data_IF_476165619629
#
_entry.id   IF_476165619629
#
_cell.length_a   1.000
_cell.length_b   1.000
_cell.length_c   1.000
_cell.angle_alpha   90.00
_cell.angle_beta   90.00
_cell.angle_gamma   90.00
#
_symmetry.space_group_name_H-M   'P 1'
#
loop_
_entity.id
_entity.type
_entity.pdbx_description
1 polymer ?
#
# COMPACT_ATOMS: atom_id res chain seq x y z
N UNK A 1 -10.10 -17.30 4.04
CA UNK A 1 -8.32 -17.95 4.27
C UNK A 1 -8.16 -16.77 5.63
N UNK A 2 -7.47 -17.42 6.69
CA UNK A 2 -7.27 -16.66 7.92
C UNK A 2 -5.83 -15.87 8.05
N UNK A 3 -5.56 -15.01 8.00
CA UNK A 3 -4.23 -14.73 8.36
C UNK A 3 -4.05 -13.89 9.68
N UNK A 4 -3.39 -14.63 10.60
CA UNK A 4 -3.91 -14.41 12.09
C UNK A 4 -5.34 -14.20 12.33
N UNK A 5 -5.70 -12.78 13.17
CA UNK A 5 -7.33 -12.39 12.93
C UNK A 5 -8.12 -12.33 11.88
N UNK A 6 -7.18 -11.98 10.69
CA UNK A 6 -7.69 -11.67 9.42
C UNK A 6 -8.17 -12.35 8.76
N UNK A 7 -9.50 -12.23 8.45
CA UNK A 7 -10.31 -12.76 7.62
C UNK A 7 -10.14 -12.27 5.77
N UNK A 8 -9.79 -12.80 5.34
CA UNK A 8 -9.64 -12.87 3.80
C UNK A 8 -10.51 -13.69 2.96
N UNK A 9 -10.22 -13.15 1.58
CA UNK A 9 -10.78 -14.46 0.91
C UNK A 9 -10.55 -15.02 0.09
N UNK A 10 -9.20 -14.41 -0.22
CA UNK A 10 -7.79 -15.31 -0.83
C UNK A 10 -6.35 -14.47 -0.21
N UNK A 11 -5.22 -14.88 -0.81
CA UNK A 11 -4.48 -13.99 -0.28
C UNK A 11 -3.76 -13.13 -1.41
N UNK A 12 -4.64 -12.47 -2.36
CA UNK A 12 -4.91 -11.19 -2.87
C UNK A 12 -5.71 -9.83 -2.36
N UNK A 13 -4.83 -9.05 -2.42
CA UNK A 13 -5.66 -7.93 -1.56
C UNK A 13 -5.35 -6.65 -2.83
N UNK A 14 -5.87 -5.20 -2.76
CA UNK A 14 -5.42 -4.23 -2.73
C UNK A 14 -4.56 -3.49 -1.96
N UNK A 15 -3.67 -2.86 -2.25
CA UNK A 15 -3.12 -1.46 -1.62
C UNK A 15 -3.95 -0.57 -1.39
N UNK A 16 -3.67 0.27 -0.45
CA UNK A 16 -4.46 1.36 -0.35
C UNK A 16 -4.08 2.70 -1.29
N UNK A 17 -4.69 3.59 -2.12
CA UNK A 17 -5.15 4.70 -3.06
C UNK A 17 -5.51 4.35 -4.07
N UNK A 18 -5.76 3.00 -4.49
CA UNK A 18 -5.31 3.34 -6.27
C UNK A 18 -7.05 2.78 -6.68
N UNK A 19 -8.29 2.18 -5.92
CA UNK A 19 -9.40 1.92 -6.65
C UNK A 19 -9.77 2.79 -5.40
N UNK A 20 -9.55 3.93 -4.64
CA UNK A 20 -10.85 4.51 -4.21
C UNK A 20 -10.63 4.40 -3.15
N UNK A 21 -12.00 4.25 -2.87
CA UNK A 21 -13.13 3.68 -1.83
C UNK A 21 -13.66 2.32 -1.53
N UNK A 22 -13.05 1.34 -3.42
CA UNK A 22 -13.84 0.39 -3.69
C UNK A 22 -15.07 0.28 -4.33
N UNK A 23 -16.11 1.42 -4.06
CA UNK A 23 -17.14 1.65 -4.89
C UNK A 23 -17.19 1.71 -6.33
N UNK A 24 -18.13 1.65 -7.01
CA UNK A 24 -18.55 1.63 -8.42
C UNK A 24 -19.18 3.31 -8.83
N UNK A 25 -19.59 3.93 -7.56
CA UNK A 25 -20.97 4.64 -7.32
C UNK A 25 -20.94 6.15 -7.26
N UNK A 26 -19.74 6.61 -6.65
CA UNK A 26 -19.59 8.24 -6.68
C UNK A 26 -18.28 8.46 -7.34
N UNK A 27 -18.00 9.91 -7.91
CA UNK A 27 -17.54 10.67 -8.14
C UNK A 27 -15.82 10.70 -8.55
N UNK A 28 -15.49 11.27 -8.72
CA UNK A 28 -13.83 11.58 -8.94
C UNK A 28 -12.73 10.71 -7.88
N UNK A 29 -13.45 10.84 -6.75
CA UNK A 29 -12.88 10.26 -4.98
C UNK A 29 -13.43 9.01 -5.23
N UNK A 30 -14.09 8.41 -5.36
CA UNK A 30 -14.41 7.19 -5.08
C UNK A 30 -14.04 5.95 -5.91
N UNK A 31 -14.02 6.41 -7.18
CA UNK A 31 -13.71 5.46 -8.20
C UNK A 31 -12.60 5.61 -8.73
N UNK A 32 -11.19 4.46 -9.03
CA UNK A 32 -10.57 4.47 -10.27
C UNK A 32 -11.42 4.09 -11.20
N UNK A 33 -11.36 4.53 -13.00
CA UNK A 33 -12.20 3.77 -13.77
C UNK A 33 -11.42 2.12 -13.81
N UNK A 34 -10.69 1.64 -13.24
CA UNK A 34 -10.36 0.29 -13.54
C UNK A 34 -11.10 -0.65 -12.26
N UNK A 35 -11.55 0.05 -10.98
CA UNK A 35 -12.59 -0.48 -10.85
C UNK A 35 -13.67 -1.11 -10.87
N UNK A 36 -14.34 0.04 -12.07
CA UNK A 36 -15.36 -0.46 -12.76
C UNK A 36 -15.21 -1.92 -14.31
N UNK A 37 -13.57 -2.72 -13.89
CA UNK A 37 -13.57 -3.55 -15.17
C UNK A 37 -12.76 -4.39 -13.70
N UNK A 38 -12.51 -4.32 -12.58
CA UNK A 38 -12.26 -5.54 -12.02
C UNK A 38 -13.32 -6.27 -10.94
N UNK A 39 -13.24 -7.36 -10.57
CA UNK A 39 -14.14 -8.34 -9.88
C UNK A 39 -13.50 -7.82 -8.63
N UNK A 40 -14.20 -6.63 -8.02
CA UNK A 40 -13.51 -6.33 -6.69
C UNK A 40 -13.56 -7.15 -5.55
N UNK A 41 -15.14 -7.78 -5.65
CA UNK A 41 -15.84 -8.70 -4.49
C UNK A 41 -15.18 -9.98 -4.39
N UNK A 42 -14.06 -10.20 -5.52
CA UNK A 42 -13.03 -11.43 -5.82
C UNK A 42 -12.00 -11.21 -4.84
N UNK A 43 -11.34 -10.42 -4.88
CA UNK A 43 -10.32 -9.94 -4.22
C UNK A 43 -10.22 -10.32 -2.60
N UNK A 44 -9.08 -10.62 -2.06
CA UNK A 44 -9.14 -10.67 -0.77
C UNK A 44 -9.58 -9.96 0.39
N UNK A 45 -9.27 -8.53 0.11
CA UNK A 45 -9.72 -7.45 0.25
C UNK A 45 -9.29 -6.41 -0.26
N UNK A 46 -10.70 -5.02 -0.54
CA UNK A 46 -9.86 -4.07 -1.02
C UNK A 46 -9.49 -2.90 0.12
N UNK A 47 -8.28 -2.64 -0.04
CA UNK A 47 -7.68 -1.67 0.76
C UNK A 47 -8.27 -0.17 0.46
N UNK A 48 -8.92 0.99 1.27
CA UNK A 48 -9.25 1.75 0.82
C UNK A 48 -7.92 2.89 0.87
N UNK A 49 -8.53 4.24 0.08
CA UNK A 49 -7.63 5.55 0.32
C UNK A 49 -7.56 5.40 1.86
N UNK A 50 -6.02 6.04 2.21
CA UNK A 50 -5.64 6.55 3.29
C UNK A 50 -6.90 7.55 3.81
N UNK A 51 -7.71 7.55 5.03
CA UNK A 51 -8.45 8.21 5.33
C UNK A 51 -7.66 9.08 6.57
N UNK A 52 -8.19 10.19 6.62
CA UNK A 52 -7.91 11.12 7.87
C UNK A 52 -9.22 11.55 8.55
N UNK A 53 -9.13 12.44 9.93
CA UNK A 53 -10.27 12.95 10.31
C UNK A 53 -10.94 13.90 9.46
N UNK A 54 -10.46 15.04 9.11
CA UNK A 54 -10.59 15.73 8.33
C UNK A 54 -10.68 15.47 7.07
N UNK A 55 -11.47 16.13 6.03
CA UNK A 55 -11.01 15.70 4.70
C UNK A 55 -10.32 16.57 3.85
N UNK A 56 -9.43 15.86 3.33
CA UNK A 56 -7.88 16.14 2.69
C UNK A 56 -7.84 16.61 1.12
N UNK A 57 -7.57 17.84 0.87
CA UNK A 57 -7.18 18.07 -0.68
C UNK A 57 -5.58 17.55 -1.18
N UNK A 58 -4.63 17.48 -0.15
CA UNK A 58 -3.34 16.74 -0.41
C UNK A 58 -2.75 17.51 -1.17
N UNK A 59 -1.88 16.89 -2.43
CA UNK A 59 -1.15 18.00 -3.28
C UNK A 59 -2.31 18.32 -4.53
N UNK A 60 -2.84 17.64 -4.80
CA UNK A 60 -3.96 17.25 -5.96
C UNK A 60 -5.31 17.72 -5.21
N UNK A 61 -5.97 19.10 -6.19
CA UNK A 61 -7.10 19.90 -6.04
C UNK A 61 -8.25 18.63 -6.66
N UNK A 62 -9.31 18.33 -6.39
CA UNK A 62 -9.80 17.85 -7.07
C UNK A 62 -11.07 18.17 -6.78
N UNK A 63 -12.01 18.57 -7.86
CA UNK A 63 -13.24 19.25 -7.33
C UNK A 63 -13.99 18.75 -8.25
N UNK A 64 -15.28 17.84 -7.43
CA UNK A 64 -16.37 17.10 -7.78
C UNK A 64 -17.16 17.87 -8.96
N UNK A 65 -16.70 18.98 -9.41
CA UNK A 65 -17.77 20.22 -10.25
C UNK A 65 -16.73 19.90 -11.58
N UNK A 66 -15.81 19.46 -12.28
CA UNK A 66 -15.30 18.95 -13.12
C UNK A 66 -16.06 18.83 -14.61
N UNK A 67 -15.95 20.05 -15.51
CA UNK A 67 -16.49 19.97 -16.74
C UNK A 67 -15.32 19.73 -17.86
N UNK A 68 -15.92 19.44 -19.27
CA UNK A 68 -15.20 18.58 -19.92
C UNK A 68 -14.16 19.36 -20.35
N UNK A 69 -14.27 20.86 -20.28
CA UNK A 69 -13.78 22.04 -20.58
C UNK A 69 -12.39 22.13 -19.91
N UNK A 70 -12.44 21.79 -18.81
CA UNK A 70 -11.38 22.14 -17.53
C UNK A 70 -10.17 20.94 -17.68
N UNK A 71 -10.81 19.89 -18.48
CA UNK A 71 -9.68 18.65 -18.39
C UNK A 71 -8.16 19.03 -18.53
N UNK A 72 -7.77 20.25 -20.00
CA UNK A 72 -6.51 20.48 -19.83
C UNK A 72 -5.90 20.68 -18.28
N UNK A 73 -6.61 21.62 -17.67
CA UNK A 73 -6.21 21.96 -16.72
C UNK A 73 -6.07 20.71 -15.60
N UNK A 74 -6.85 19.85 -15.83
CA UNK A 74 -6.78 18.61 -14.74
C UNK A 74 -5.64 17.83 -14.86
N UNK A 75 -5.40 17.80 -16.50
CA UNK A 75 -3.91 17.42 -16.98
C UNK A 75 -2.84 17.13 -16.28
N UNK A 76 -2.95 18.56 -16.47
CA UNK A 76 -1.51 19.76 -16.00
C UNK A 76 -1.34 19.13 -14.48
N UNK A 77 -2.49 19.49 -14.00
CA UNK A 77 -2.41 19.02 -12.01
C UNK A 77 -2.33 17.77 -11.73
N UNK A 78 -2.72 16.69 -12.78
CA UNK A 78 -2.47 15.43 -12.44
C UNK A 78 -0.73 15.32 -12.45
N UNK A 79 -0.13 15.73 -13.86
CA UNK A 79 1.03 15.87 -14.35
C UNK A 79 2.36 16.22 -12.62
N UNK A 80 1.66 17.22 -12.10
CA UNK A 80 2.17 17.40 -10.83
C UNK A 80 2.28 16.75 -9.60
N UNK A 81 1.59 15.48 -9.46
CA UNK A 81 1.31 14.92 -8.37
C UNK A 81 1.33 13.15 -8.77
N UNK A 82 1.99 13.08 -10.25
CA UNK A 82 1.98 11.65 -10.43
C UNK A 82 3.11 11.92 -12.00
N UNK A 83 3.83 10.84 -12.09
CA UNK A 83 4.67 11.07 -12.98
C UNK A 83 5.16 9.47 -12.95
N UNK A 84 5.43 9.07 -14.74
CA UNK A 84 5.87 7.79 -15.29
C UNK A 84 7.44 7.91 -15.07
N UNK A 85 8.05 7.07 -14.35
CA UNK A 85 9.52 7.01 -14.71
C UNK A 85 10.21 5.58 -14.95
N UNK A 86 11.66 5.30 -14.72
CA UNK A 86 11.89 4.34 -15.47
C UNK A 86 11.49 2.41 -14.55
N UNK A 87 11.05 2.01 -15.01
CA UNK A 87 10.30 0.95 -14.37
C UNK A 87 9.24 0.92 -13.15
N UNK A 88 8.54 2.30 -13.23
CA UNK A 88 7.84 2.45 -12.35
C UNK A 88 6.67 3.70 -12.15
N UNK A 89 6.56 4.46 -11.54
CA UNK A 89 5.89 5.88 -11.26
C UNK A 89 6.19 6.34 -10.00
N UNK A 90 6.12 7.93 -10.07
CA UNK A 90 6.83 8.65 -8.99
C UNK A 90 5.74 9.74 -8.38
N UNK A 91 4.65 9.27 -7.24
CA UNK A 91 3.79 10.82 -6.86
C UNK A 91 3.68 11.16 -5.57
N UNK A 92 2.85 11.87 -5.40
CA UNK A 92 3.04 12.97 -4.30
C UNK A 92 1.51 13.74 -4.35
N UNK A 93 0.07 12.60 -3.83
CA UNK A 93 -1.10 13.00 -3.53
C UNK A 93 -1.27 13.39 -2.76
N UNK A 94 -0.60 12.98 -1.21
CA UNK A 94 -0.71 13.96 0.13
C UNK A 94 -1.91 13.54 0.88
N UNK A 95 -2.14 12.39 0.89
CA UNK A 95 -3.46 11.97 1.45
C UNK A 95 -4.71 12.88 1.08
N UNK A 96 -5.20 12.82 -0.45
CA UNK A 96 -6.31 13.22 -0.40
C UNK A 96 -7.44 12.75 -0.45
N UNK A 97 -8.23 13.22 0.38
CA UNK A 97 -9.65 11.93 0.96
C UNK A 97 -10.34 12.71 1.58
N UNK A 98 -11.58 12.28 1.51
CA UNK A 98 -13.34 13.01 1.59
C UNK A 98 -13.07 13.35 3.23
N UNK A 99 -12.53 12.62 4.29
CA UNK A 99 -12.73 12.47 5.41
C UNK A 99 -13.53 11.21 6.08
N UNK A 100 -13.27 11.09 7.63
CA UNK A 100 -13.64 9.65 8.01
C UNK A 100 -15.14 9.46 7.78
N UNK A 101 -15.58 11.06 8.30
CA UNK A 101 -17.05 10.71 8.34
C UNK A 101 -17.97 10.71 7.21
N UNK A 102 -17.34 11.21 6.38
CA UNK A 102 -17.91 11.62 4.99
C UNK A 102 -17.91 9.51 4.35
N UNK A 103 -16.55 9.17 4.28
CA UNK A 103 -16.63 8.00 4.18
C UNK A 103 -17.20 7.14 5.01
N UNK A 104 -17.59 7.39 6.22
CA UNK A 104 -18.21 6.19 6.61
C UNK A 104 -19.57 6.57 6.32
N UNK A 105 -20.61 7.04 6.05
CA UNK A 105 -21.37 7.84 5.61
C UNK A 105 -21.90 7.72 4.17
N UNK A 106 -20.99 7.85 3.45
CA UNK A 106 -21.61 7.85 1.51
C UNK A 106 -20.53 6.88 1.29
N UNK A 107 -19.36 6.06 1.45
CA UNK A 107 -19.04 4.68 0.53
C UNK A 107 -19.03 3.66 1.35
N UNK A 108 -18.97 3.73 2.08
CA UNK A 108 -18.77 2.21 3.60
C UNK A 108 -19.83 1.10 2.63
N UNK A 109 -21.59 2.11 3.81
CA UNK A 109 -22.38 1.21 3.03
C UNK A 109 -22.56 0.12 1.46
N UNK A 110 -21.51 0.64 0.42
CA UNK A 110 -21.66 0.56 -0.45
C UNK A 110 -20.30 -0.61 -1.01
N UNK A 111 -19.27 -0.89 0.05
CA UNK A 111 -18.75 -1.71 -0.15
C UNK A 111 -18.78 -3.46 0.37
N UNK A 112 -20.12 -3.24 0.97
CA UNK A 112 -20.71 -4.64 1.92
C UNK A 112 -20.37 -6.18 1.01
N UNK A 113 -20.50 -6.35 -0.23
CA UNK A 113 -20.26 -7.23 -0.90
C UNK A 113 -18.71 -7.42 -0.74
N UNK A 114 -17.59 -6.48 -0.75
CA UNK A 114 -16.20 -6.78 -0.69
C UNK A 114 -15.82 -7.18 0.68
N UNK A 115 -14.69 -7.77 1.35
CA UNK A 115 -13.88 -7.54 2.20
C UNK A 115 -12.85 -6.48 1.70
N UNK A 116 -13.44 -5.32 2.91
CA UNK A 116 -12.64 -4.11 2.94
C UNK A 116 -11.33 -3.87 4.14
N UNK A 117 -10.17 -3.40 3.72
CA UNK A 117 -9.33 -3.02 4.63
C UNK A 117 -9.49 -1.08 5.13
N UNK A 118 -9.61 -0.81 6.03
CA UNK A 118 -10.08 0.87 5.99
C UNK A 118 -8.43 1.55 6.36
N UNK A 119 -7.72 1.73 5.67
CA UNK A 119 -6.60 2.63 5.81
C UNK A 119 -7.04 3.96 6.31
N UNK A 120 -6.21 4.47 7.71
CA UNK A 120 -6.14 5.45 8.40
C UNK A 120 -4.71 6.23 8.15
N UNK A 121 -5.15 7.31 8.13
CA UNK A 121 -3.88 8.15 8.76
C UNK A 121 -3.77 9.59 9.60
N UNK A 122 -3.03 9.80 10.21
CA UNK A 122 -2.81 10.92 10.96
C UNK A 122 -1.74 11.54 11.48
N UNK A 123 -1.20 12.60 11.97
CA UNK A 123 -0.26 12.98 12.72
C UNK A 123 0.06 13.47 14.27
N UNK A 124 -1.03 12.63 14.86
CA UNK A 124 -0.58 12.34 16.11
C UNK A 124 -1.27 11.41 16.45
N UNK A 125 -1.16 10.75 17.77
CA UNK A 125 -1.63 9.48 18.11
C UNK A 125 -3.48 9.75 18.81
N UNK A 126 -3.64 10.67 19.19
CA UNK A 126 -4.80 11.51 19.47
C UNK A 126 -5.90 11.51 17.52
N UNK A 127 -5.51 11.31 16.77
CA UNK A 127 -5.91 11.94 15.40
C UNK A 127 -6.12 9.95 15.22
N UNK A 128 -5.58 9.11 15.29
CA UNK A 128 -5.33 7.67 15.00
C UNK A 128 -6.09 7.45 15.70
N UNK A 129 -6.23 7.58 17.34
CA UNK A 129 -7.53 7.03 18.08
C UNK A 129 -8.84 7.77 18.02
N UNK A 130 -8.94 8.79 17.57
CA UNK A 130 -9.97 9.26 16.86
C UNK A 130 -10.71 8.60 15.58
N UNK A 131 -9.95 7.78 14.82
CA UNK A 131 -10.32 7.60 13.55
C UNK A 131 -10.93 6.10 13.67
N UNK A 132 -9.80 5.38 14.87
CA UNK A 132 -10.71 3.90 15.28
C UNK A 132 -11.49 3.89 15.82
N UNK A 133 -11.54 4.88 16.79
CA UNK A 133 -13.34 5.39 17.76
C UNK A 133 -14.14 5.41 16.60
N UNK A 134 -14.48 6.37 15.23
CA UNK A 134 -15.22 6.36 14.42
C UNK A 134 -16.00 5.50 13.90
N UNK A 135 -14.32 4.37 13.28
CA UNK A 135 -14.79 3.21 12.48
C UNK A 135 -15.63 2.08 13.54
N UNK A 136 -15.06 2.35 15.03
CA UNK A 136 -15.54 1.70 15.62
C UNK A 136 -17.10 1.33 16.04
N UNK A 137 -17.72 2.74 15.85
CA UNK A 137 -18.60 3.48 16.47
C UNK A 137 -19.89 3.21 14.94
N UNK A 138 -19.08 3.00 13.86
CA UNK A 138 -20.17 2.98 12.55
C UNK A 138 -19.88 1.35 12.07
N UNK A 139 -18.94 0.69 12.34
CA UNK A 139 -18.71 -0.49 11.40
C UNK A 139 -18.40 -1.55 12.54
N UNK A 140 -19.59 -2.60 12.07
CA UNK A 140 -19.61 -3.62 13.73
C UNK A 140 -18.02 -5.11 13.31
N UNK A 141 -18.17 -4.97 14.01
CA UNK A 141 -17.05 -5.80 14.58
C UNK A 141 -17.11 -7.72 13.18
N UNK A 142 -16.34 -7.75 12.75
CA UNK A 142 -16.09 -8.65 11.85
C UNK A 142 -16.77 -8.42 10.15
N UNK A 143 -17.47 -6.99 10.12
CA UNK A 143 -18.01 -6.55 8.63
C UNK A 143 -16.63 -6.20 7.97
N UNK A 144 -16.09 -5.81 8.50
CA UNK A 144 -14.14 -5.05 7.64
C UNK A 144 -13.56 -6.29 7.67
N UNK A 145 -12.42 -6.49 7.26
CA UNK A 145 -10.95 -7.30 7.01
C UNK A 145 -10.19 -6.72 8.15
N UNK A 146 -9.86 -5.44 8.55
CA UNK A 146 -8.60 -5.07 9.46
C UNK A 146 -8.88 -3.26 9.16
N UNK A 147 -8.36 -2.48 9.74
CA UNK A 147 -7.66 -1.22 9.66
C UNK A 147 -6.17 -1.45 9.67
N UNK A 148 -6.14 -0.48 8.35
CA UNK A 148 -4.22 -0.51 8.34
C UNK A 148 -3.98 1.28 8.60
N UNK A 149 -3.34 1.09 9.67
CA UNK A 149 -2.24 2.25 10.15
C UNK A 149 -1.19 2.66 9.44
N UNK A 150 -1.21 3.91 8.39
CA UNK A 150 -0.31 3.94 7.41
C UNK A 150 0.33 5.16 8.18
N UNK A 151 1.15 4.79 8.70
CA UNK A 151 2.13 5.76 9.34
C UNK A 151 3.44 5.56 8.79
N UNK A 152 3.49 5.97 7.63
CA UNK A 152 4.90 5.48 6.49
C UNK A 152 4.78 5.95 5.14
N UNK A 153 3.83 7.33 5.54
CA UNK A 153 3.44 7.79 3.80
C UNK A 153 4.49 9.16 3.97
N UNK A 154 5.59 9.25 3.04
CA UNK A 154 6.65 10.29 2.49
C UNK A 154 6.07 11.53 1.90
N UNK A 155 4.51 11.36 1.27
CA UNK A 155 3.78 12.37 0.66
C UNK A 155 2.87 13.98 1.23
N UNK A 156 3.48 13.45 2.94
CA UNK A 156 2.67 14.47 3.87
C UNK A 156 3.90 14.89 4.95
N UNK A 157 5.12 14.93 4.16
CA UNK A 157 6.44 15.77 4.86
C UNK A 157 5.94 15.32 6.73
N UNK A 158 6.03 14.47 7.09
CA UNK A 158 5.83 13.99 8.31
C UNK A 158 6.85 13.12 9.00
N UNK A 159 7.42 13.29 10.14
CA UNK A 159 8.24 11.81 10.26
C UNK A 159 7.21 11.26 11.57
N UNK A 160 6.85 10.10 10.90
CA UNK A 160 5.73 9.11 11.89
C UNK A 160 6.78 8.38 12.44
N UNK A 161 8.26 8.48 12.50
CA UNK A 161 9.06 7.53 13.92
C UNK A 161 8.77 8.34 15.06
N UNK A 162 8.28 9.77 15.20
CA UNK A 162 8.43 10.28 16.66
C UNK A 162 7.11 10.08 17.56
N UNK A 163 5.92 9.22 16.70
CA UNK A 163 4.49 9.43 17.07
C UNK A 163 4.22 7.75 17.19
N UNK A 164 5.23 6.58 16.16
CA UNK A 164 4.64 5.53 16.26
C UNK A 164 3.78 4.76 17.06
N UNK A 165 5.22 5.31 18.41
CA UNK A 165 4.87 4.19 20.25
C UNK A 165 3.71 5.21 20.47
N UNK A 166 3.57 5.79 20.19
CA UNK A 166 2.01 6.32 21.13
C UNK A 166 1.07 6.24 20.00
N UNK A 167 0.72 6.17 19.03
CA UNK A 167 -0.14 5.48 18.02
C UNK A 167 -0.59 4.01 18.39
N UNK A 168 0.73 2.88 18.17
CA UNK A 168 0.58 1.84 18.74
C UNK A 168 -0.22 1.30 19.81
N UNK A 169 0.37 2.39 21.73
CA UNK A 169 0.02 2.11 22.51
C UNK A 169 -1.55 2.48 22.85
N UNK A 170 -1.69 3.63 22.07
CA UNK A 170 -3.35 4.26 22.36
C UNK A 170 -4.36 3.78 21.22
N UNK A 171 -4.34 3.43 19.78
CA UNK A 171 -4.73 3.44 18.88
C UNK A 171 -4.88 1.53 18.78
N UNK A 172 -4.22 0.97 18.76
CA UNK A 172 -4.31 -0.60 18.92
C UNK A 172 -5.62 -1.07 19.64
N UNK A 173 -5.32 -1.27 21.13
CA UNK A 173 -5.91 -2.02 21.91
C UNK A 173 -7.11 -1.41 22.04
N UNK A 174 -7.53 -0.37 21.34
CA UNK A 174 -9.31 0.73 21.05
C UNK A 174 -9.83 -0.27 20.31
N UNK A 175 -9.00 -0.75 18.69
CA UNK A 175 -9.53 -1.37 17.69
C UNK A 175 -10.71 -2.42 18.07
N UNK A 176 -11.99 -2.66 17.69
CA UNK A 176 -12.68 -3.63 18.01
C UNK A 176 -12.27 -4.69 16.52
N UNK A 177 -11.58 -3.85 15.67
CA UNK A 177 -11.18 -4.60 14.38
C UNK A 177 -9.78 -5.02 14.37
N UNK A 178 -9.23 -6.16 13.88
CA UNK A 178 -7.45 -6.25 13.74
C UNK A 178 -6.94 -5.26 12.79
N UNK A 179 -5.91 -4.82 13.61
CA UNK A 179 -5.11 -3.56 13.12
C UNK A 179 -3.65 -4.59 12.18
N UNK A 180 -3.39 -3.57 11.35
CA UNK A 180 -2.70 -3.70 10.12
C UNK A 180 -1.56 -2.57 9.83
N UNK A 181 -0.20 -2.74 10.72
CA UNK A 181 0.84 -1.70 10.44
C UNK A 181 1.32 -1.49 9.10
N UNK A 182 1.17 -0.99 8.34
CA UNK A 182 1.97 -0.50 7.15
C UNK A 182 3.52 0.01 7.19
N UNK A 183 4.21 -0.91 6.69
CA UNK A 183 5.56 -0.32 7.21
C UNK A 183 6.57 0.45 5.64
N UNK A 184 7.68 1.26 6.15
CA UNK A 184 8.47 1.79 4.58
C UNK A 184 9.52 1.39 4.61
N UNK A 185 10.21 1.00 3.52
CA UNK A 185 11.98 0.81 3.93
C UNK A 185 12.64 2.03 4.28
N UNK A 186 11.67 3.44 4.21
CA UNK A 186 12.69 4.19 4.29
C UNK A 186 12.81 4.94 5.85
N UNK A 187 12.56 3.96 7.07
CA UNK A 187 12.34 3.56 8.14
C UNK A 187 13.01 2.92 8.74
N UNK A 188 12.96 2.66 10.20
CA UNK A 188 13.57 1.15 10.94
C UNK A 188 12.49 0.16 10.77
N UNK A 189 12.06 -0.39 9.89
CA UNK A 189 11.25 -1.09 9.91
C UNK A 189 11.20 -2.89 10.31
N UNK A 190 11.97 -3.05 10.73
CA UNK A 190 12.54 -4.06 12.26
C UNK A 190 11.72 -3.79 13.16
N UNK A 191 12.71 -2.62 13.79
CA UNK A 191 12.19 -1.83 15.18
C UNK A 191 10.70 -1.55 15.13
N UNK A 192 10.57 -1.25 14.02
CA UNK A 192 8.72 -1.21 13.63
C UNK A 192 7.97 -2.58 14.06
N UNK A 193 8.21 -3.11 13.55
CA UNK A 193 7.58 -4.81 13.22
C UNK A 193 8.16 -4.83 14.46
N UNK A 194 8.94 -4.85 14.90
CA UNK A 194 8.63 -5.55 16.73
C UNK A 194 8.02 -4.90 17.91
N UNK A 195 7.64 -3.63 17.41
CA UNK A 195 6.96 -2.40 18.65
C UNK A 195 5.60 -3.15 17.91
N UNK A 196 5.20 -3.04 16.75
CA UNK A 196 3.38 -3.64 16.11
C UNK A 196 3.44 -5.16 16.72
N UNK A 197 4.32 -5.77 17.00
CA UNK A 197 3.87 -7.09 17.82
C UNK A 197 3.86 -7.54 19.03
N UNK A 198 4.47 -6.42 19.60
CA UNK A 198 4.03 -5.74 21.46
C UNK A 198 3.32 -5.33 21.00
N UNK A 199 2.65 -4.34 20.47
CA UNK A 199 1.48 -3.40 20.33
C UNK A 199 0.43 -4.64 20.34
N UNK A 200 0.38 -5.96 19.66
CA UNK A 200 -0.77 -6.74 19.56
C UNK A 200 -1.30 -6.14 18.15
N UNK A 201 -0.58 -5.91 17.70
CA UNK A 201 -0.88 -5.80 15.51
C UNK A 201 -1.01 -7.18 15.13
N UNK A 202 -2.18 -7.13 14.00
CA UNK A 202 -2.53 -8.56 13.56
C UNK A 202 -1.92 -9.06 12.36
N UNK A 203 -1.36 -8.11 11.97
CA UNK A 203 -0.92 -8.23 10.45
C UNK A 203 0.59 -6.65 10.25
N UNK A 204 1.28 -7.08 9.40
CA UNK A 204 2.08 -5.89 8.77
C UNK A 204 1.63 -5.83 6.88
N UNK A 205 1.94 -4.90 6.30
CA UNK A 205 1.95 -4.67 5.28
C UNK A 205 3.59 -3.85 4.99
N UNK A 206 3.89 -4.96 3.88
CA UNK A 206 5.71 -4.39 3.61
C UNK A 206 5.77 -4.77 2.20
N UNK A 207 5.57 -3.35 1.39
CA UNK A 207 6.23 -1.93 2.26
C UNK A 207 5.18 -1.07 1.58
N UNK A 208 5.57 0.62 1.88
CA UNK A 208 5.06 1.02 1.50
C UNK A 208 5.57 1.86 0.36
N UNK A 209 5.51 3.07 -0.63
CA UNK A 209 6.09 3.45 -1.51
C UNK A 209 7.67 3.96 -1.00
N UNK A 210 8.89 4.00 -2.11
CA UNK A 210 9.95 4.37 -1.73
C UNK A 210 10.64 5.79 -1.82
N UNK A 211 10.73 6.66 -0.55
CA UNK A 211 11.07 8.08 -0.75
C UNK A 211 12.16 7.91 -2.12
N UNK A 212 11.76 9.25 -3.49
CA UNK A 212 12.35 9.28 -4.45
C UNK A 212 12.43 10.75 -4.85
N UNK A 213 13.12 11.26 -5.60
CA UNK A 213 13.21 12.51 -6.39
C UNK A 213 13.39 12.11 -7.91
N UNK A 214 13.12 13.42 -8.51
CA UNK A 214 12.62 13.15 -10.30
C UNK A 214 12.55 14.57 -10.61
N UNK A 215 13.90 14.77 -10.97
CA UNK A 215 14.32 16.48 -11.54
C UNK A 215 14.12 16.37 -13.47
N UNK A 216 13.68 17.21 -13.89
CA UNK A 216 13.53 17.69 -15.54
C UNK A 216 15.09 18.22 -15.81
N UNK A 217 15.54 16.92 -16.72
CA UNK A 217 17.28 17.36 -17.36
C UNK A 217 17.36 18.74 -17.51
N UNK A 218 16.50 19.05 -18.19
CA UNK A 218 16.76 20.90 -19.19
C UNK A 218 16.53 21.51 -18.01
N UNK A 219 15.83 21.64 -16.98
CA UNK A 219 15.90 22.64 -15.81
C UNK A 219 15.79 22.92 -14.30
N UNK A 220 16.58 21.54 -13.80
CA UNK A 220 17.08 21.03 -13.01
C UNK A 220 15.90 21.21 -11.81
N UNK A 221 14.67 21.53 -12.37
CA UNK A 221 13.22 21.72 -11.56
C UNK A 221 12.99 20.03 -11.39
N UNK A 222 12.22 20.15 -10.07
CA UNK A 222 11.26 19.18 -9.31
C UNK A 222 10.57 18.67 -10.31
N UNK A 223 9.76 17.31 -10.74
CA UNK A 223 8.94 16.81 -11.48
C UNK A 223 7.65 17.34 -10.77
N UNK A 224 7.67 16.77 -9.25
CA UNK A 224 6.78 16.91 -8.77
C UNK A 224 6.66 18.12 -7.37
N UNK A 225 5.12 18.71 -7.37
CA UNK A 225 4.86 19.55 -6.69
C UNK A 225 5.45 19.56 -5.42
N UNK A 226 5.29 18.61 -5.06
CA UNK A 226 6.29 18.25 -3.61
C UNK A 226 7.56 18.23 -3.19
N UNK A 227 8.08 18.30 -4.63
CA UNK A 227 9.52 18.09 -4.59
C UNK A 227 10.06 16.46 -4.75
N UNK A 228 9.35 16.17 -3.22
CA UNK A 228 9.82 13.77 -3.06
C UNK A 228 9.08 13.65 -3.87
N UNK A 229 8.49 12.26 -3.86
CA UNK A 229 7.26 11.56 -3.84
C UNK A 229 7.74 10.20 -3.54
N UNK A 230 7.07 9.21 -3.79
CA UNK A 230 6.88 7.78 -3.57
C UNK A 230 6.65 7.35 -4.63
N UNK A 231 8.05 6.71 -5.05
CA UNK A 231 8.52 5.92 -6.18
C UNK A 231 7.46 4.05 -5.68
N UNK A 232 6.84 3.84 -6.52
CA UNK A 232 6.17 2.23 -7.16
C UNK A 232 6.69 1.92 -8.26
N UNK A 233 5.87 0.69 -8.51
CA UNK A 233 5.94 -0.09 -9.41
C UNK A 233 7.23 -1.18 -9.70
N UNK A 234 7.85 -1.48 -10.80
CA UNK A 234 8.69 -2.75 -10.74
C UNK A 234 10.13 -2.51 -10.13
N UNK A 235 10.47 -1.05 -10.35
CA UNK A 235 11.78 -0.13 -9.83
C UNK A 235 11.45 -0.79 -8.22
N UNK A 236 10.58 -1.36 -7.61
CA UNK A 236 11.09 -0.98 -5.87
C UNK A 236 10.73 -2.71 -5.53
N UNK A 237 10.40 -3.60 -6.49
CA UNK A 237 10.48 -4.81 -6.76
C UNK A 237 11.29 -5.48 -5.55
N UNK A 238 12.78 -5.33 -6.13
CA UNK A 238 14.01 -6.12 -5.12
C UNK A 238 13.92 -5.58 -3.67
N UNK A 239 13.65 -3.86 -3.70
CA UNK A 239 13.78 -3.57 -2.46
C UNK A 239 12.52 -3.82 -1.74
N UNK A 240 11.44 -4.49 -2.02
CA UNK A 240 10.19 -5.04 -0.99
C UNK A 240 10.40 -6.33 -0.80
N UNK A 241 10.73 -6.90 -1.66
CA UNK A 241 10.99 -8.42 -1.60
C UNK A 241 12.62 -8.46 -0.18
N UNK A 242 13.41 -7.48 -0.20
CA UNK A 242 14.33 -8.00 0.87
C UNK A 242 13.71 -7.33 1.97
N UNK A 243 13.09 -6.32 2.59
CA UNK A 243 12.30 -6.03 3.15
C UNK A 243 12.00 -7.58 3.69
N UNK A 244 10.76 -8.19 3.13
CA UNK A 244 10.21 -9.05 3.44
C UNK A 244 10.93 -10.12 4.27
N UNK A 245 12.05 -10.56 3.04
CA UNK A 245 13.08 -11.36 3.67
C UNK A 245 13.67 -11.31 5.54
N UNK A 246 14.05 -9.73 5.49
CA UNK A 246 14.77 -9.46 6.47
C UNK A 246 13.72 -9.59 7.75
N UNK A 247 12.46 -9.21 7.50
CA UNK A 247 11.61 -9.29 8.57
C UNK A 247 11.35 -10.50 8.74
N UNK A 248 11.56 -11.76 7.98
CA UNK A 248 11.82 -13.01 8.07
C UNK A 248 12.90 -13.69 8.90
N UNK A 249 14.07 -13.61 8.24
CA UNK A 249 15.11 -13.55 9.02
C UNK A 249 15.46 -13.11 10.36
N UNK A 250 14.54 -11.75 10.80
CA UNK A 250 15.20 -11.13 11.96
C UNK A 250 13.83 -11.39 13.03
N UNK A 251 13.16 -13.01 12.66
CA UNK A 251 12.26 -13.68 13.54
C UNK A 251 11.16 -13.20 13.66
N UNK A 252 10.38 -12.07 12.65
CA UNK A 252 8.94 -11.73 12.73
C UNK A 252 7.94 -12.68 12.84
N UNK A 253 7.08 -13.09 13.60
CA UNK A 253 6.44 -14.15 13.26
C UNK A 253 4.65 -12.88 12.61
N UNK A 254 4.47 -12.44 12.84
CA UNK A 254 3.12 -11.45 12.38
C UNK A 254 3.30 -11.87 11.19
N UNK A 255 2.12 -11.95 10.34
CA UNK A 255 1.32 -12.46 8.92
C UNK A 255 1.82 -10.89 7.86
N UNK A 256 2.84 -10.99 7.19
CA UNK A 256 3.10 -9.89 6.21
C UNK A 256 2.37 -10.35 4.57
N UNK A 257 1.50 -8.70 4.39
CA UNK A 257 0.93 -8.50 3.25
C UNK A 257 1.94 -7.70 2.58
N UNK A 258 2.42 -8.59 1.84
CA UNK A 258 3.72 -8.12 0.88
C UNK A 258 3.10 -7.51 -0.41
N UNK A 259 3.74 -6.01 -0.72
CA UNK A 259 3.49 -4.98 -1.89
C UNK A 259 4.52 -4.02 -2.31
N UNK A 260 4.85 -4.33 -3.85
CA UNK A 260 5.73 -3.81 -4.09
C UNK A 260 6.25 -4.01 -5.72
N UNK A 261 5.43 -3.24 -6.71
CA UNK A 261 6.18 -3.82 -7.87
C UNK A 261 5.34 -5.67 -8.54
N UNK A 262 4.43 -6.04 -8.00
CA UNK A 262 3.53 -7.22 -8.07
C UNK A 262 2.82 -6.72 -9.54
N UNK A 263 2.92 -7.59 -10.67
CA UNK A 263 2.53 -7.38 -11.92
C UNK A 263 2.04 -9.06 -12.30
N UNK A 264 2.39 -9.96 -12.46
CA UNK A 264 2.44 -11.28 -12.63
C UNK A 264 2.01 -12.60 -11.33
N UNK A 265 1.56 -13.82 -11.53
CA UNK A 265 1.45 -14.61 -11.02
C UNK A 265 3.02 -14.76 -10.53
N UNK A 266 4.14 -14.98 -11.43
CA UNK A 266 5.44 -15.27 -10.80
C UNK A 266 5.86 -14.31 -9.99
N UNK A 267 5.36 -12.91 -9.88
CA UNK A 267 5.85 -12.15 -8.72
C UNK A 267 5.55 -12.21 -7.45
N UNK A 268 4.23 -12.66 -7.75
CA UNK A 268 3.77 -12.85 -6.07
C UNK A 268 4.29 -14.36 -5.63
N UNK A 269 4.53 -15.11 -6.69
CA UNK A 269 5.55 -16.45 -6.25
C UNK A 269 6.65 -16.03 -5.10
N UNK A 270 7.46 -15.62 -5.79
CA UNK A 270 8.48 -14.18 -5.40
C UNK A 270 8.59 -14.10 -4.10
N UNK A 271 7.24 -13.03 -3.52
CA UNK A 271 6.91 -12.71 -2.44
C UNK A 271 6.31 -13.26 -1.19
N UNK A 272 5.97 -14.68 -1.70
CA UNK A 272 5.65 -16.10 -0.87
C UNK A 272 7.27 -16.92 -0.64
N UNK A 273 7.73 -17.11 -1.67
CA UNK A 273 8.91 -17.91 -1.09
C UNK A 273 10.06 -16.61 -0.47
N UNK A 274 10.20 -15.49 -0.68
CA UNK A 274 10.33 -14.79 0.12
C UNK A 274 9.56 -14.46 2.08
N UNK A 275 8.95 -15.44 2.42
CA UNK A 275 8.03 -15.69 3.43
C UNK A 275 6.68 -14.60 3.77
N UNK A 276 6.13 -13.86 2.25
CA UNK A 276 5.17 -13.29 2.36
C UNK A 276 3.55 -13.99 2.72
N UNK A 277 2.50 -14.22 3.57
CA UNK A 277 1.65 -14.58 3.70
C UNK A 277 0.39 -14.48 2.71
N UNK A 278 0.32 -13.32 2.34
CA UNK A 278 -0.43 -12.73 0.89
C UNK A 278 0.48 -11.08 0.51
N UNK A 279 -0.50 -11.13 -0.28
CA UNK A 279 0.14 -10.06 -1.70
C UNK A 279 -0.69 -9.25 -1.96
N UNK A 280 -0.23 -8.03 -1.93
CA UNK A 280 -0.80 -6.99 -2.82
C UNK A 280 -0.49 -6.19 -3.75
N UNK A 281 -1.45 -5.81 -4.74
CA UNK A 281 -1.91 -5.35 -6.08
C UNK A 281 -1.67 -3.71 -6.11
N UNK A 282 -0.51 -2.96 -6.36
CA UNK A 282 -0.60 -1.41 -6.13
C UNK A 282 -0.76 -1.30 -7.85
N UNK A 283 0.40 0.09 -7.47
CA UNK A 283 0.21 0.47 -8.94
C UNK A 283 0.17 0.05 -10.65
N UNK A 284 0.38 -1.58 -10.12
CA UNK A 284 0.26 -2.33 -11.48
C UNK A 284 -1.51 -1.95 -12.51
N UNK A 285 -2.42 -1.23 -11.28
CA UNK A 285 -3.52 -1.05 -11.40
C UNK A 285 -3.50 0.33 -11.77
N UNK A 286 -2.84 1.07 -11.87
CA UNK A 286 -2.70 2.25 -11.95
C UNK A 286 -2.51 2.90 -13.78
N UNK A 287 -2.12 2.01 -14.27
CA UNK A 287 -2.12 2.52 -15.84
C UNK A 287 -3.48 3.05 -16.51
N UNK A 288 -4.13 2.51 -15.65
CA UNK A 288 -5.91 2.55 -16.35
C UNK A 288 -5.94 4.02 -15.88
N UNK A 289 -5.49 4.56 -14.84
CA UNK A 289 -5.99 5.92 -14.18
C UNK A 289 -5.51 7.31 -14.58
N UNK A 290 -4.18 7.00 -15.70
CA UNK A 290 -3.87 8.10 -16.55
C UNK A 290 -4.61 8.54 -18.03
N UNK A 291 -4.74 9.76 -17.99
CA UNK A 291 -5.29 10.55 -19.22
C UNK A 291 -4.64 10.37 -20.24
N UNK A 292 -5.19 9.34 -20.83
CA UNK A 292 -4.74 8.58 -22.55
C UNK A 292 -4.56 7.03 -21.96
N UNK A 293 -4.35 6.41 -21.11
CA UNK A 293 -4.23 5.38 -20.77
C UNK A 293 -5.54 4.41 -20.12
N UNK A 294 -6.72 5.39 -20.08
CA UNK A 294 -7.99 5.03 -19.03
C UNK A 294 -8.61 4.41 -20.18
N UNK A 295 -8.32 3.57 -20.77
CA UNK A 295 -8.88 2.24 -21.92
C UNK A 295 -8.27 1.70 -21.83
N UNK A 296 -7.42 1.07 -20.95
CA UNK A 296 -6.71 -0.43 -21.22
C UNK A 296 -7.03 -1.73 -20.59
N UNK A 297 -8.72 -2.00 -21.07
CA UNK A 297 -9.36 -3.70 -20.61
C UNK A 297 -7.62 -4.72 -20.48
N UNK A 298 -6.68 -4.36 -21.33
CA UNK A 298 -5.93 -5.01 -20.86
C UNK A 298 -5.34 -5.26 -19.70
N UNK A 299 -5.13 -3.78 -18.66
CA UNK A 299 -4.21 -4.11 -17.40
C UNK A 299 -5.56 -4.68 -16.35
N UNK A 300 -6.78 -4.61 -16.64
CA UNK A 300 -7.67 -5.37 -15.71
C UNK A 300 -7.80 -6.73 -16.34
N UNK A 301 -7.56 -7.27 -17.48
CA UNK A 301 -7.27 -8.58 -17.91
C UNK A 301 -5.88 -9.21 -17.13
N UNK A 302 -4.99 -7.78 -17.08
CA UNK A 302 -3.10 -8.66 -16.16
C UNK A 302 -3.99 -8.76 -14.50
N UNK A 303 -4.59 -8.08 -14.68
CA UNK A 303 -4.96 -8.24 -12.55
C UNK A 303 -6.20 -9.61 -12.68
N UNK A 304 -6.72 -9.47 -13.53
CA UNK A 304 -7.77 -10.57 -13.20
C UNK A 304 -7.06 -12.08 -13.33
N UNK A 305 -6.50 -12.00 -14.59
CA UNK A 305 -5.54 -13.00 -14.46
C UNK A 305 -4.07 -13.62 -13.18
N UNK A 306 -3.79 -12.26 -12.57
CA UNK A 306 -3.09 -12.58 -11.43
C UNK A 306 -4.37 -13.05 -10.39
N UNK A 307 -4.72 -12.35 -10.11
CA UNK A 307 -5.83 -12.88 -8.98
C UNK A 307 -6.46 -14.46 -9.68
N UNK A 308 -6.70 -14.72 -10.72
CA UNK A 308 -6.89 -15.85 -11.22
C UNK A 308 -6.10 -17.43 -10.67
N UNK A 309 -4.69 -16.70 -10.98
CA UNK A 309 -3.52 -17.47 -10.53
C UNK A 309 -2.95 -18.02 -9.06
N UNK A 310 -3.18 -16.48 -8.02
CA UNK A 310 -3.48 -16.75 -6.60
C UNK A 310 -3.97 -17.46 -6.26
N UNK A 311 -5.42 -17.62 -6.61
CA UNK A 311 -6.60 -18.51 -6.05
C UNK A 311 -5.95 -20.11 -6.51
N UNK A 312 -5.47 -20.41 -7.53
CA UNK A 312 -4.75 -21.70 -7.79
C UNK A 312 -3.37 -21.79 -6.85
N UNK A 313 -2.88 -21.06 -6.41
CA UNK A 313 -1.52 -21.17 -5.83
C UNK A 313 -2.05 -21.62 -4.40
N UNK A 314 -1.34 -22.98 -3.65
CA UNK A 314 -0.96 -23.70 -2.19
C UNK A 314 0.15 -22.82 -1.87
N UNK A 315 -0.37 -22.33 -0.34
CA UNK A 315 1.13 -22.13 0.00
C UNK A 315 2.14 -22.96 -0.56
N UNK A 316 3.50 -22.72 -0.98
CA UNK A 316 4.49 -23.32 -1.22
C UNK A 316 4.49 -24.15 0.44
N UNK A 317 4.79 -25.63 -0.01
CA UNK A 317 4.62 -26.70 1.73
C UNK A 317 6.47 -26.30 1.28
N UNK A 318 6.94 -26.16 2.54
CA UNK A 318 8.44 -25.94 2.94
C UNK A 318 9.04 -24.94 2.56
N UNK A 319 8.55 -24.30 2.01
CA UNK A 319 9.10 -22.42 1.53
C UNK A 319 10.44 -22.62 2.14
N UNK A 320 11.41 -22.88 1.74
CA UNK A 320 13.03 -22.42 3.01
C UNK A 320 12.50 -21.49 3.71
N UNK A 321 12.32 -20.33 5.06
CA UNK A 321 12.55 -19.94 5.22
C UNK A 321 14.06 -19.31 4.83
N UNK A 322 14.41 -18.16 4.61
CA UNK A 322 15.52 -17.69 4.35
C UNK A 322 16.91 -18.12 4.90
N UNK A 323 16.74 -18.48 6.09
CA UNK A 323 17.32 -19.22 7.38
C UNK A 323 17.96 -20.50 7.01
N UNK A 324 17.00 -21.60 6.00
CA UNK A 324 17.63 -23.04 5.79
C UNK A 324 18.40 -23.00 4.66
N UNK A 325 18.85 -21.99 4.23
CA UNK A 325 19.99 -22.01 3.11
C UNK A 325 21.59 -22.25 3.97
N UNK A 326 21.72 -23.74 3.44
CA UNK A 326 23.35 -23.90 3.90
C UNK A 326 24.19 -22.83 3.12
N UNK A 327 24.96 -22.42 4.25
CA UNK A 327 26.27 -21.60 4.63
C UNK A 327 27.27 -21.57 3.07
N UNK A 328 27.08 -22.00 2.19
CA UNK A 328 27.71 -22.31 1.38
C UNK A 328 27.96 -20.91 0.11
N UNK A 329 27.55 -20.31 0.18
CA UNK A 329 28.10 -18.90 -0.74
C UNK A 329 28.50 -17.77 0.28
N UNK A 330 29.52 -17.87 1.33
CA UNK A 330 30.86 -16.95 1.60
C UNK A 330 31.56 -16.70 0.64
N UNK A 331 31.65 -15.59 0.07
CA UNK A 331 32.15 -14.55 -0.50
C UNK A 331 33.66 -15.33 -0.54
N UNK A 332 34.64 -15.82 -1.35
CA UNK A 332 35.81 -16.28 -1.13
C UNK A 332 36.66 -15.22 -0.72
N UNK A 333 37.71 -14.97 0.07
CA UNK A 333 38.43 -13.61 0.35
C UNK A 333 39.57 -13.36 -0.82
N UNK A 334 38.92 -12.52 -1.08
CA UNK A 334 39.63 -11.73 -2.21
C UNK A 334 41.30 -11.56 -1.30
N UNK A 335 41.99 -11.82 -2.57
CA UNK A 335 43.41 -12.02 -1.58
C UNK A 335 43.59 -10.60 -1.99
N UNK A 336 44.50 -10.17 -1.11
CA UNK A 336 45.30 -8.81 -1.20
C UNK A 336 45.91 -8.53 -2.31
N UNK A 337 45.67 -7.31 -3.01
CA UNK A 337 46.64 -7.21 -4.41
C UNK A 337 48.29 -7.07 -3.82
N UNK A 338 48.90 -7.78 -4.62
CA UNK A 338 50.55 -7.26 -3.51
C UNK A 338 50.99 -6.05 -4.95
N UNK A 339 51.25 -4.98 -3.85
CA UNK A 339 52.16 -4.07 -4.43
C UNK A 339 53.11 -4.88 -5.36
N UNK A 340 53.50 -4.11 -6.58
CA UNK A 340 54.44 -4.54 -7.40
C UNK A 340 54.72 -3.38 -7.92
N UNK A 341 56.61 -2.86 -8.04
CA UNK A 341 56.81 -2.34 -8.10
C UNK A 341 56.51 -1.49 -8.77
#
# INVERSE_FOLDING_TARGET
MRLGDIVLRNRLVTSSSLLGYGTSTSGFYGMSPVALFLPLAEFGAVTTRTLTVEPREGHFTTREDWTPRELPGLLRRYRRVLRGTDGGWINAFGWCNVGIDAYLADYHPHTRDQRTIISLGGFSAEEFVTLVDRVNAAVPAGEIAAVELNVSCHNVNFDFSTILQDVLDEAVPRSHHPVILKLSPDYDYLRNARQAAQAGVAALTAINTVKALRLDPRTGTPWLANRYGGLSGRAIKPIALRVVAELRDAGVTLPIIATGGIRTAADCREYFWAGADAVSLGSATWLASYPGYALSPLRALQARRVLASVRRMSPPDGAPHAGDQPADHAPEPTEPATAGD
#
